data_IF_951015887752
#
_entry.id   IF_951015887752
#
_cell.length_a   1.000
_cell.length_b   1.000
_cell.length_c   1.000
_cell.angle_alpha   90.00
_cell.angle_beta   90.00
_cell.angle_gamma   90.00
#
_symmetry.space_group_name_H-M   'P 1'
#
loop_
_entity.id
_entity.type
_entity.pdbx_description
1 polymer ?
#
# COMPACT_ATOMS: atom_id res chain seq x y z
N UNK A 1 3.86 14.58 -9.35
CA UNK A 1 4.92 14.80 -8.42
C UNK A 1 4.96 12.91 -7.65
N UNK A 2 3.99 12.86 -6.78
CA UNK A 2 4.61 11.85 -5.79
C UNK A 2 4.08 10.44 -6.56
N UNK A 3 3.60 10.74 -7.12
CA UNK A 3 2.81 9.38 -8.25
C UNK A 3 4.41 8.86 -9.02
N UNK A 4 5.02 9.74 -9.49
CA UNK A 4 6.60 9.87 -10.73
C UNK A 4 7.38 9.17 -9.54
N UNK A 5 7.70 10.06 -8.35
CA UNK A 5 8.60 9.54 -7.20
C UNK A 5 8.56 8.11 -6.66
N UNK A 6 7.25 7.53 -6.22
CA UNK A 6 7.08 6.12 -5.80
C UNK A 6 6.99 4.89 -6.90
N UNK A 7 6.68 5.58 -8.58
CA UNK A 7 6.81 4.94 -9.97
C UNK A 7 8.21 4.41 -10.07
N UNK A 8 9.03 5.46 -10.16
CA UNK A 8 10.39 5.45 -10.30
C UNK A 8 11.31 4.51 -9.20
N UNK A 9 10.68 4.83 -7.89
CA UNK A 9 11.60 3.73 -6.97
C UNK A 9 11.54 2.45 -6.86
N UNK A 10 10.46 1.56 -7.50
CA UNK A 10 10.12 0.25 -7.87
C UNK A 10 11.48 -0.28 -8.77
N UNK A 11 12.37 0.79 -9.37
CA UNK A 11 13.42 -0.10 -10.12
C UNK A 11 14.69 0.35 -9.38
N UNK A 12 14.63 1.01 -8.46
CA UNK A 12 15.66 1.50 -7.43
C UNK A 12 16.45 0.53 -6.12
N UNK A 13 17.25 0.56 -5.69
CA UNK A 13 17.89 -0.06 -4.78
C UNK A 13 16.60 -0.03 -3.17
N UNK A 14 16.63 -1.37 -2.41
CA UNK A 14 15.70 -1.38 -0.92
C UNK A 14 16.39 0.18 -0.50
N UNK A 15 17.03 0.73 -0.08
CA UNK A 15 17.65 1.77 0.85
C UNK A 15 17.93 2.86 0.10
N UNK A 16 17.56 3.33 -1.40
CA UNK A 16 16.93 4.10 -2.04
C UNK A 16 14.84 4.20 -1.20
N UNK A 17 14.43 3.28 -1.08
CA UNK A 17 13.33 3.08 -1.53
C UNK A 17 12.87 3.57 0.26
N UNK A 18 13.21 2.95 1.27
CA UNK A 18 13.11 3.46 2.04
C UNK A 18 13.10 4.51 3.48
N UNK A 19 14.21 5.04 1.96
CA UNK A 19 14.53 6.45 2.33
C UNK A 19 13.37 7.84 1.99
N UNK A 20 12.56 7.44 -0.03
CA UNK A 20 11.82 7.77 -0.23
C UNK A 20 10.54 7.72 0.89
N UNK A 21 9.87 6.77 1.55
CA UNK A 21 9.17 6.37 2.47
C UNK A 21 9.24 7.53 3.92
N UNK A 22 10.73 7.69 4.26
CA UNK A 22 10.82 8.83 5.34
C UNK A 22 10.90 9.47 4.66
N UNK A 23 11.02 10.15 3.47
CA UNK A 23 11.04 11.97 3.18
C UNK A 23 9.65 12.06 2.93
N UNK A 24 8.52 11.39 2.34
CA UNK A 24 7.43 11.51 2.14
C UNK A 24 6.45 11.67 3.49
N UNK A 25 6.46 11.09 4.74
CA UNK A 25 5.92 10.94 5.75
C UNK A 25 6.86 12.46 6.59
N UNK A 26 7.91 12.56 6.54
CA UNK A 26 8.70 13.92 7.20
C UNK A 26 8.04 15.02 5.94
N UNK A 27 7.95 15.29 5.24
CA UNK A 27 7.41 16.27 4.11
C UNK A 27 5.95 15.81 4.30
N UNK A 28 4.94 15.80 4.92
CA UNK A 28 3.62 15.53 5.15
C UNK A 28 3.84 15.80 6.93
N UNK A 29 4.14 15.18 7.29
CA UNK A 29 4.38 15.41 8.77
C UNK A 29 5.18 17.09 9.27
N UNK A 30 5.71 17.72 8.45
CA UNK A 30 6.37 18.91 8.34
C UNK A 30 5.55 19.85 8.84
N UNK A 31 5.46 21.38 9.97
CA UNK A 31 5.32 22.12 10.42
C UNK A 31 4.64 22.86 8.79
N UNK A 32 5.21 22.91 8.05
CA UNK A 32 4.94 24.10 6.76
C UNK A 32 4.15 23.37 5.59
N UNK A 33 3.88 21.84 5.95
CA UNK A 33 3.02 21.31 5.24
C UNK A 33 3.20 21.12 3.68
N UNK A 34 4.42 21.07 3.38
CA UNK A 34 5.17 21.01 1.92
C UNK A 34 4.43 20.03 1.16
N UNK A 35 3.82 18.84 1.74
CA UNK A 35 2.61 17.91 1.07
C UNK A 35 1.51 17.55 1.96
N UNK A 36 0.53 18.28 1.31
CA UNK A 36 -0.66 17.79 2.05
C UNK A 36 -1.38 16.29 2.06
N UNK A 37 -1.85 15.85 3.04
CA UNK A 37 -2.52 14.66 2.98
C UNK A 37 -3.28 13.92 1.67
N UNK A 38 -3.95 15.32 1.40
CA UNK A 38 -4.98 14.79 -0.02
C UNK A 38 -3.90 14.95 -1.28
N UNK A 39 -2.95 15.67 -0.89
CA UNK A 39 -1.69 15.28 -2.39
C UNK A 39 -0.97 14.21 -2.32
N UNK A 40 -0.80 13.31 -0.96
CA UNK A 40 -0.25 11.95 -0.82
C UNK A 40 -1.14 11.36 -1.23
N UNK A 41 -2.70 11.53 -0.64
CA UNK A 41 -3.46 10.57 -1.25
C UNK A 41 -3.98 10.19 -2.71
N UNK A 42 -4.07 11.33 -3.79
CA UNK A 42 -4.21 11.82 -4.67
C UNK A 42 -2.66 11.20 -5.59
N UNK A 43 -1.74 11.22 -5.22
CA UNK A 43 -0.28 10.24 -5.46
C UNK A 43 -0.34 8.96 -5.33
N UNK A 44 -1.13 8.60 -4.14
CA UNK A 44 -0.99 6.96 -4.20
C UNK A 44 -2.09 6.67 -4.95
N UNK A 45 -3.50 6.98 -5.68
CA UNK A 45 -4.22 6.62 -6.52
C UNK A 45 -3.43 6.82 -7.83
N UNK A 46 -2.72 7.95 -8.00
CA UNK A 46 -2.55 7.89 -9.24
C UNK A 46 -1.34 6.60 -9.47
N UNK A 47 -0.67 6.11 -8.57
CA UNK A 47 0.21 4.95 -8.14
C UNK A 47 -0.33 3.72 -8.58
N UNK A 48 -1.55 3.45 -7.87
CA UNK A 48 -2.66 2.45 -7.80
C UNK A 48 -3.02 2.15 -9.11
N UNK A 49 -3.32 3.03 -9.86
CA UNK A 49 -3.93 3.13 -11.28
C UNK A 49 -3.14 2.31 -12.59
N UNK A 50 -1.47 2.60 -12.43
CA UNK A 50 -0.67 2.25 -13.13
C UNK A 50 -0.02 1.01 -12.43
N UNK A 51 -0.34 0.40 -11.62
CA UNK A 51 0.06 -0.54 -10.39
C UNK A 51 0.38 -1.99 -11.68
N UNK A 52 -0.49 -2.39 -12.60
CA UNK A 52 -0.74 -3.40 -13.65
C UNK A 52 0.36 -3.25 -14.03
N UNK A 53 0.43 -2.48 -14.91
CA UNK A 53 1.87 -1.70 -16.26
C UNK A 53 2.99 -1.77 -15.31
N UNK A 54 3.44 -1.21 -14.12
CA UNK A 54 4.35 -1.06 -13.52
C UNK A 54 4.65 -2.81 -12.65
N UNK A 55 3.89 -3.66 -12.51
CA UNK A 55 4.35 -4.51 -12.00
C UNK A 55 5.00 -5.63 -13.73
N UNK A 56 4.41 -5.33 -14.47
CA UNK A 56 5.04 -5.98 -15.95
C UNK A 56 6.49 -5.57 -15.97
N UNK A 57 7.49 -4.34 -15.72
CA UNK A 57 8.59 -3.97 -15.40
C UNK A 57 8.97 -4.40 -14.56
N UNK A 58 8.62 -4.25 -13.36
CA UNK A 58 9.43 -4.25 -11.79
C UNK A 58 8.06 -5.59 -11.12
N UNK A 59 8.50 -6.78 -11.14
CA UNK A 59 7.48 -8.37 -10.71
C UNK A 59 7.38 -7.82 -8.63
N UNK A 60 8.44 -7.06 -8.63
CA UNK A 60 8.43 -6.81 -7.18
C UNK A 60 7.85 -5.13 -6.25
N UNK A 61 6.70 -4.82 -7.69
CA UNK A 61 6.25 -3.33 -7.68
C UNK A 61 5.32 -3.25 -6.09
N UNK A 62 4.11 -4.37 -6.57
CA UNK A 62 3.36 -5.24 -5.26
C UNK A 62 3.92 -5.05 -3.64
N UNK A 63 5.07 -5.41 -3.85
CA UNK A 63 6.10 -5.65 -2.48
C UNK A 63 6.04 -4.49 -1.86
N UNK A 64 6.88 -3.75 -3.16
CA UNK A 64 7.44 -2.07 -2.71
C UNK A 64 6.47 -1.35 -2.10
N UNK A 65 5.65 -1.52 -3.16
CA UNK A 65 4.28 -0.13 -2.59
C UNK A 65 3.52 -1.01 -1.12
N UNK A 66 3.92 -2.15 -0.64
CA UNK A 66 3.02 -2.51 0.16
C UNK A 66 3.75 -2.36 1.41
N UNK A 67 5.40 -2.41 1.38
CA UNK A 67 6.37 -1.79 2.32
C UNK A 67 6.12 -0.26 2.03
N UNK A 68 6.03 0.31 1.68
CA UNK A 68 5.85 1.94 1.22
C UNK A 68 4.26 2.81 2.68
N UNK A 69 3.43 1.97 2.11
CA UNK A 69 1.91 1.92 3.02
C UNK A 69 2.03 1.42 4.30
N UNK A 70 2.58 0.25 4.27
CA UNK A 70 2.78 0.10 5.90
C UNK A 70 3.88 0.62 6.74
N UNK A 71 4.60 1.76 5.95
CA UNK A 71 5.38 2.58 6.58
C UNK A 71 4.74 3.47 7.08
N UNK A 72 3.73 4.26 5.91
CA UNK A 72 2.61 5.18 6.19
C UNK A 72 2.27 5.10 7.76
N UNK A 73 0.97 3.97 7.52
CA UNK A 73 0.26 3.63 8.57
C UNK A 73 0.74 3.43 9.75
N UNK A 74 1.78 2.97 9.84
CA UNK A 74 2.73 2.85 11.14
C UNK A 74 2.54 4.07 11.65
N UNK A 75 3.05 5.49 10.94
CA UNK A 75 3.15 6.73 11.29
C UNK A 75 2.36 7.33 11.22
N UNK A 76 0.87 6.59 10.97
CA UNK A 76 -0.35 7.86 11.23
C UNK A 76 -0.93 8.48 10.15
N UNK A 77 0.32 8.90 8.85
CA UNK A 77 -0.18 9.81 8.39
C UNK A 77 -1.45 10.00 7.41
N UNK A 78 -1.59 9.15 6.85
CA UNK A 78 -3.21 8.85 5.82
C UNK A 78 -3.73 7.59 6.87
N UNK A 79 -5.30 7.95 7.38
CA UNK A 79 -6.51 7.19 8.04
C UNK A 79 -5.82 5.41 7.57
N UNK A 80 -6.37 4.38 8.35
CA UNK A 80 -6.30 3.62 7.87
C UNK A 80 -6.92 3.03 6.47
N UNK A 81 -8.19 3.40 6.91
CA UNK A 81 -9.86 3.41 5.96
C UNK A 81 -9.26 3.91 4.85
N UNK A 82 -8.48 4.95 4.73
CA UNK A 82 -8.20 5.51 3.68
C UNK A 82 -7.20 4.66 2.55
N UNK A 83 -6.06 4.21 2.92
CA UNK A 83 -5.20 3.41 2.27
C UNK A 83 -6.21 1.74 1.95
N UNK A 84 -7.07 1.40 2.72
CA UNK A 84 -7.53 0.26 2.34
C UNK A 84 -8.63 0.57 0.87
N UNK A 85 -9.57 2.05 1.36
CA UNK A 85 -9.87 2.53 -0.31
C UNK A 85 -9.59 2.20 -1.17
N UNK A 86 -8.17 3.01 -1.25
CA UNK A 86 -7.45 3.43 -2.26
C UNK A 86 -6.84 1.84 -2.60
N UNK A 87 -6.47 0.87 -2.42
CA UNK A 87 -5.95 -0.52 -2.73
C UNK A 87 -6.91 -1.12 -3.50
N UNK A 88 -8.39 -0.92 -3.03
CA UNK A 88 -10.11 -1.57 -3.35
C UNK A 88 -10.39 -1.29 -4.18
N UNK A 89 -10.36 0.35 -4.83
CA UNK A 89 -10.80 1.26 -5.73
C UNK A 89 -9.75 1.12 -6.89
N UNK A 90 -8.47 0.46 -6.55
CA UNK A 90 -7.11 0.95 -7.66
C UNK A 90 -6.82 0.42 -9.07
N UNK A 91 -6.45 0.47 -9.89
CA UNK A 91 -6.46 -0.38 -11.34
C UNK A 91 -6.66 0.05 -12.23
N UNK A 92 -5.96 0.25 -13.16
CA UNK A 92 -6.38 1.26 -14.79
C UNK A 92 -8.16 1.29 -14.56
N UNK A 93 -8.70 0.38 -14.64
CA UNK A 93 -10.31 -0.09 -14.03
C UNK A 93 -10.31 0.22 -12.67
N UNK A 94 -11.62 0.83 -12.38
CA UNK A 94 -11.59 0.78 -10.73
C UNK A 94 -12.11 -0.81 -10.28
N UNK A 95 -11.19 -1.13 -9.08
CA UNK A 95 -11.26 -2.39 -8.59
C UNK A 95 -10.73 -3.40 -9.15
N UNK A 96 -9.76 -3.10 -10.53
CA UNK A 96 -9.43 -4.06 -11.08
C UNK A 96 -7.87 -4.89 -11.09
N UNK A 97 -7.21 -4.06 -9.40
CA UNK A 97 -6.04 -4.64 -8.86
C UNK A 97 -7.15 -5.75 -8.04
N UNK A 98 -8.12 -5.92 -7.37
CA UNK A 98 -8.96 -7.10 -6.73
C UNK A 98 -8.95 -8.06 -7.78
N UNK A 99 -9.34 -7.64 -8.90
CA UNK A 99 -9.67 -8.73 -10.13
C UNK A 99 -8.18 -9.36 -10.75
N UNK A 100 -7.45 -9.04 -10.18
CA UNK A 100 -5.96 -9.37 -11.15
C UNK A 100 -5.32 -9.96 -9.47
N UNK A 101 -5.84 -9.94 -8.17
CA UNK A 101 -4.72 -10.33 -7.14
C UNK A 101 -3.56 -9.67 -6.89
N UNK A 102 -3.32 -8.06 -7.39
CA UNK A 102 -2.36 -7.49 -7.26
C UNK A 102 -2.71 -7.16 -5.63
N UNK A 103 -3.99 -6.21 -5.55
CA UNK A 103 -4.32 -5.99 -4.44
C UNK A 103 -3.82 -6.86 -2.82
N UNK A 104 -4.55 -8.09 -3.39
CA UNK A 104 -4.12 -9.15 -2.04
C UNK A 104 -2.70 -9.40 -1.80
N UNK A 105 -1.71 -8.58 -3.13
CA UNK A 105 -0.30 -9.06 -2.45
C UNK A 105 -0.13 -7.81 -1.71
N UNK A 106 -0.58 -6.56 -2.11
CA UNK A 106 0.15 -5.53 -1.32
C UNK A 106 -0.55 -5.41 0.18
N UNK A 107 -1.93 -6.13 -0.07
CA UNK A 107 -2.43 -5.93 1.69
C UNK A 107 -1.64 -6.52 1.86
N UNK A 108 -0.87 -7.88 2.05
CA UNK A 108 -0.66 -9.37 2.60
C UNK A 108 0.62 -8.52 3.33
N UNK A 109 1.38 -7.96 1.77
CA UNK A 109 2.88 -7.32 2.66
C UNK A 109 2.72 -6.36 3.65
N UNK A 110 1.46 -5.50 3.66
CA UNK A 110 1.11 -4.63 4.64
C UNK A 110 0.68 -5.05 6.20
N UNK A 111 -0.30 -6.35 6.18
CA UNK A 111 -0.21 -6.96 7.33
C UNK A 111 1.15 -7.71 7.61
N UNK A 112 1.45 -8.25 6.96
CA UNK A 112 3.11 -9.10 6.92
C UNK A 112 3.90 -7.81 7.85
N UNK A 113 4.47 -6.68 7.34
CA UNK A 113 5.26 -5.97 8.06
C UNK A 113 4.65 -5.47 9.38
N UNK A 114 3.42 -4.99 9.52
CA UNK A 114 2.69 -4.69 10.82
C UNK A 114 2.65 -5.51 11.62
N UNK A 115 2.69 -6.90 11.46
CA UNK A 115 2.86 -7.59 12.49
C UNK A 115 3.90 -8.33 12.71
N UNK A 116 5.10 -8.06 11.75
CA UNK A 116 6.46 -8.66 12.09
C UNK A 116 6.62 -7.16 13.42
N UNK A 117 6.58 -6.28 12.57
CA UNK A 117 7.36 -5.19 13.50
C UNK A 117 6.18 -4.32 15.09
N UNK A 118 5.00 -4.90 14.98
CA UNK A 118 3.95 -4.58 16.42
C UNK A 118 3.42 -5.51 16.67
N UNK A 119 3.34 -6.87 15.98
CA UNK A 119 2.65 -7.98 16.87
C UNK A 119 1.20 -7.81 16.93
N UNK A 120 0.73 -9.12 16.77
CA UNK A 120 -0.92 -9.37 16.17
C UNK A 120 -1.47 -8.40 17.78
N UNK A 121 -0.99 -7.97 18.78
CA UNK A 121 -2.24 -7.18 19.54
C UNK A 121 -2.49 -5.80 18.50
N UNK A 122 -1.23 -4.90 18.11
CA UNK A 122 -1.52 -3.92 17.29
C UNK A 122 -1.86 -4.32 16.23
N UNK A 123 -1.95 -5.05 15.12
CA UNK A 123 -2.45 -5.38 14.11
C UNK A 123 -4.21 -5.97 13.70
N UNK A 124 -4.69 -6.58 15.19
CA UNK A 124 -5.96 -6.65 15.44
C UNK A 124 -6.67 -5.47 15.57
N UNK A 125 -5.80 -4.79 16.60
CA UNK A 125 -6.39 -3.00 16.96
C UNK A 125 -6.55 -2.31 15.47
N UNK A 126 -5.86 -2.31 14.44
CA UNK A 126 -5.83 -1.75 13.51
C UNK A 126 -7.17 -1.80 12.94
N UNK A 127 -6.91 -3.11 12.63
CA UNK A 127 -7.97 -4.03 11.25
C UNK A 127 -9.22 -3.58 12.37
N UNK A 128 -9.09 -3.37 13.35
CA UNK A 128 -10.66 -3.34 14.41
C UNK A 128 -11.02 -1.84 13.57
N UNK A 129 -10.53 -1.37 14.31
CA UNK A 129 -10.71 0.49 13.86
C UNK A 129 -10.70 1.09 12.74
N UNK A 130 -10.38 -0.01 11.37
CA UNK A 130 -10.30 0.85 10.23
C UNK A 130 -11.37 -0.30 9.79
N UNK A 131 -12.58 -1.20 10.56
CA UNK A 131 -13.19 -1.99 9.75
C UNK A 131 -12.64 -2.87 8.94
N UNK A 132 -11.28 -3.63 8.60
CA UNK A 132 -10.77 -4.24 7.72
C UNK A 132 -11.04 -5.84 7.52
N UNK A 133 -11.86 -5.43 6.29
CA UNK A 133 -12.60 -7.06 6.14
C UNK A 133 -11.51 -7.57 4.69
N UNK A 134 -10.46 -8.25 5.23
CA UNK A 134 -9.31 -8.75 4.49
C UNK A 134 -9.64 -9.73 3.27
N UNK A 135 -10.91 -10.41 3.63
CA UNK A 135 -11.83 -11.58 2.05
C UNK A 135 -11.89 -10.40 0.91
N UNK A 136 -12.11 -9.30 1.14
CA UNK A 136 -12.76 -8.26 0.01
C UNK A 136 -11.92 -8.11 -0.59
N UNK A 137 -10.57 -8.26 -0.41
CA UNK A 137 -9.44 -7.74 -1.44
C UNK A 137 -9.13 -9.64 -2.34
N UNK A 138 -9.87 -10.28 -2.02
CA UNK A 138 -8.95 -11.96 -2.68
C UNK A 138 -9.93 -11.54 -3.79
N UNK A 139 -9.52 -12.15 -5.02
CA UNK A 139 -9.60 -12.34 -6.40
C UNK A 139 -10.51 -13.42 -6.09
N UNK A 140 -11.58 -12.86 -7.14
CA UNK A 140 -12.36 -14.56 -7.11
C UNK A 140 -11.89 -15.52 -8.39
N UNK A 141 -10.98 -14.73 -9.32
CA UNK A 141 -10.50 -15.80 -10.16
C UNK A 141 -9.14 -16.40 -9.53
N UNK A 142 -8.45 -16.23 -8.88
CA UNK A 142 -7.45 -17.08 -8.45
C UNK A 142 -7.15 -18.10 -7.84
N UNK A 143 -6.40 -18.98 -8.39
CA UNK A 143 -6.07 -20.88 -7.85
C UNK A 143 -5.20 -20.75 -6.86
N UNK A 144 -4.77 -19.86 -6.78
CA UNK A 144 -3.48 -19.83 -5.82
C UNK A 144 -3.46 -19.16 -4.35
N UNK A 145 -2.85 -19.92 -3.35
CA UNK A 145 -2.93 -19.09 -2.11
C UNK A 145 -1.89 -17.66 -2.54
N UNK A 146 -3.01 -16.80 -2.21
CA UNK A 146 -1.84 -15.00 -1.81
C UNK A 146 -1.08 -15.43 -0.31
N UNK A 147 -0.30 -14.21 -0.13
CA UNK A 147 0.45 -13.76 0.92
C UNK A 147 -0.93 -13.44 2.05
N UNK A 148 -1.85 -12.77 1.52
CA UNK A 148 -3.18 -12.47 2.47
C UNK A 148 -3.92 -13.63 2.76
N UNK A 149 -3.89 -14.53 1.99
CA UNK A 149 -4.71 -15.97 3.17
C UNK A 149 -4.18 -16.70 3.85
N UNK A 150 -2.78 -15.99 4.68
CA UNK A 150 -2.44 -16.42 6.19
C UNK A 150 -3.19 -15.03 7.48
N UNK A 151 -4.43 -14.03 6.70
CA UNK A 151 -4.69 -13.49 7.56
C UNK A 151 -6.35 -13.50 7.37
N UNK A 152 -6.69 -14.44 6.63
CA UNK A 152 -8.28 -14.72 6.79
C UNK A 152 -8.39 -16.28 7.55
#
# INVERSE_FOLDING_TARGET
>A
MISIWVTDSFERKDMDRDALAKLLINLTKAQEQIITQDSLVRGFESVLSTLEEAVTDAPKATEFLGRMFARILLENVIPYKEVWRLIYDGGEEQGQLVETGLAAEVVGVILEIIKSEKGDPFLNEMCAASNLRVEIFRSPNMRKTSRLDKFI
#
